data_IF_288494697305
#
_entry.id   IF_288494697305
#
_cell.length_a   1.000
_cell.length_b   1.000
_cell.length_c   1.000
_cell.angle_alpha   90.00
_cell.angle_beta   90.00
_cell.angle_gamma   90.00
#
_symmetry.space_group_name_H-M   'P 1'
#
loop_
_entity.id
_entity.type
_entity.pdbx_description
1 polymer ?
#
# COMPACT_ATOMS: atom_id res chain seq x y z
N UNK A 1 -4.69 3.39 5.30
CA UNK A 1 -4.08 3.32 6.15
C UNK A 1 -2.48 3.81 6.37
N UNK A 2 -2.87 5.84 5.94
CA UNK A 2 -2.13 6.86 6.31
C UNK A 2 -0.77 6.67 5.14
N UNK A 3 -1.00 5.97 4.07
CA UNK A 3 0.33 5.43 3.10
C UNK A 3 0.40 7.22 2.72
N UNK A 4 -0.29 8.00 1.74
CA UNK A 4 0.00 9.25 1.13
C UNK A 4 0.47 10.56 2.10
N UNK A 5 -0.15 10.43 3.65
CA UNK A 5 0.15 11.76 4.29
C UNK A 5 2.02 11.11 4.96
N UNK A 6 1.66 9.59 5.12
CA UNK A 6 3.45 9.23 5.55
C UNK A 6 4.68 9.79 4.71
N UNK A 7 4.24 9.59 3.26
CA UNK A 7 5.12 10.12 2.04
C UNK A 7 4.95 11.79 2.24
N UNK A 8 3.94 12.60 2.48
CA UNK A 8 4.24 13.79 2.46
C UNK A 8 4.71 14.57 4.04
N UNK A 9 4.68 13.60 5.20
CA UNK A 9 5.76 13.87 6.16
C UNK A 9 7.33 13.45 5.52
N UNK A 10 7.35 12.45 5.13
CA UNK A 10 8.85 11.84 4.45
C UNK A 10 9.62 12.86 3.75
N UNK A 11 8.55 13.48 2.78
CA UNK A 11 9.38 14.65 2.03
C UNK A 11 9.51 15.80 2.66
N UNK A 12 9.26 16.01 3.84
CA UNK A 12 8.80 17.27 4.54
C UNK A 12 10.50 17.16 5.56
N UNK A 13 9.75 16.07 6.52
CA UNK A 13 11.25 15.71 7.65
C UNK A 13 12.24 15.16 6.95
N UNK A 14 12.35 14.39 5.96
CA UNK A 14 13.34 13.99 5.45
C UNK A 14 13.80 13.62 4.09
N UNK A 15 14.01 15.18 3.63
CA UNK A 15 13.94 15.39 2.28
C UNK A 15 15.28 14.44 1.67
N UNK A 16 16.59 14.55 2.40
CA UNK A 16 17.53 13.85 1.98
C UNK A 16 17.44 12.21 1.40
N UNK A 17 16.42 11.86 2.50
CA UNK A 17 16.67 10.04 2.45
C UNK A 17 15.28 9.94 1.12
N UNK A 18 14.33 11.12 0.85
CA UNK A 18 13.47 11.23 -0.10
C UNK A 18 13.55 11.43 -1.19
N UNK A 19 15.10 12.33 -1.53
CA UNK A 19 15.98 12.37 -2.54
C UNK A 19 16.56 11.31 -3.20
N UNK A 20 16.65 10.24 -2.03
CA UNK A 20 17.59 8.83 -2.54
C UNK A 20 16.34 7.61 -3.78
N UNK A 21 15.45 8.35 -3.09
CA UNK A 21 14.15 6.93 -4.30
C UNK A 21 13.58 8.03 -5.22
N UNK A 22 13.17 7.43 -6.40
CA UNK A 22 12.66 7.66 -7.11
C UNK A 22 10.99 6.84 -7.32
N UNK A 23 9.91 7.59 -7.45
CA UNK A 23 9.03 6.51 -7.77
C UNK A 23 8.65 5.43 -8.84
N UNK A 24 8.18 4.44 -8.59
CA UNK A 24 8.26 3.31 -9.50
C UNK A 24 6.84 3.82 -10.49
N UNK A 25 7.12 3.79 -11.70
CA UNK A 25 5.97 4.16 -12.85
C UNK A 25 5.80 2.49 -12.95
N UNK A 26 4.72 2.10 -13.00
CA UNK A 26 3.69 1.40 -13.76
C UNK A 26 3.03 1.29 -15.50
N UNK A 27 2.51 0.77 -16.13
CA UNK A 27 1.63 0.62 -17.18
C UNK A 27 -0.16 0.82 -15.90
N UNK A 28 -0.97 1.23 -16.60
CA UNK A 28 -2.04 0.79 -16.17
C UNK A 28 -3.41 1.32 -17.34
N UNK A 29 -4.52 0.31 -17.46
CA UNK A 29 -5.28 0.19 -18.31
C UNK A 29 -6.53 1.57 -18.17
N UNK A 30 -6.75 2.21 -16.74
CA UNK A 30 -7.62 3.04 -16.33
C UNK A 30 -7.40 4.38 -16.76
N UNK A 31 -8.73 5.16 -16.91
CA UNK A 31 -7.89 6.31 -16.75
C UNK A 31 -6.72 7.20 -16.52
N UNK A 32 -6.62 8.34 -16.57
CA UNK A 32 -5.55 8.89 -15.75
C UNK A 32 -6.46 10.11 -14.48
N UNK A 33 -6.34 9.65 -13.57
CA UNK A 33 -7.56 11.00 -12.73
C UNK A 33 -6.77 12.59 -12.65
N UNK A 34 -7.52 13.31 -12.63
CA UNK A 34 -7.99 14.97 -12.21
C UNK A 34 -6.09 14.91 -11.60
N UNK A 35 -5.12 15.55 -12.03
CA UNK A 35 -3.95 15.89 -11.69
C UNK A 35 -2.92 14.75 -11.64
N UNK A 36 -3.12 13.57 -12.43
CA UNK A 36 -2.01 12.59 -12.74
C UNK A 36 -1.20 12.78 -14.36
N UNK A 37 -0.14 12.54 -14.40
CA UNK A 37 0.11 12.86 -16.30
C UNK A 37 0.82 11.22 -16.45
N UNK A 38 0.60 11.20 -17.54
CA UNK A 38 1.54 9.84 -18.54
C UNK A 38 3.16 10.30 -18.01
N UNK A 39 3.53 8.78 -18.40
CA UNK A 39 5.16 8.62 -17.51
C UNK A 39 5.28 9.38 -16.11
N UNK A 40 4.45 10.08 -15.59
CA UNK A 40 5.21 10.23 -14.18
C UNK A 40 4.03 9.42 -12.92
N UNK A 41 2.89 9.58 -13.34
CA UNK A 41 2.32 8.59 -12.03
C UNK A 41 2.36 7.12 -12.83
N UNK A 42 1.78 6.79 -13.93
CA UNK A 42 1.55 5.81 -14.70
C UNK A 42 1.90 5.82 -16.13
N UNK A 43 1.75 4.87 -16.86
CA UNK A 43 1.80 5.09 -18.15
C UNK A 43 0.35 4.43 -18.77
N UNK A 44 -0.19 5.37 -18.65
CA UNK A 44 -1.65 5.13 -19.13
C UNK A 44 -1.88 4.45 -20.75
N UNK A 45 -2.59 3.47 -20.66
CA UNK A 45 -2.83 2.67 -22.12
C UNK A 45 -3.94 1.95 -21.76
N UNK A 46 -4.32 1.66 -23.21
CA UNK A 46 -5.79 0.96 -23.21
C UNK A 46 -5.73 -0.17 -22.37
N UNK A 47 -6.71 -1.03 -22.07
CA UNK A 47 -6.72 -2.39 -21.75
C UNK A 47 -6.15 -3.78 -22.55
N UNK A 48 -6.46 -3.15 -24.00
CA UNK A 48 -5.87 -4.33 -25.07
C UNK A 48 -4.50 -3.73 -25.24
N UNK A 49 -3.89 -3.20 -25.26
CA UNK A 49 -2.58 -2.86 -24.85
C UNK A 49 -1.91 -3.31 -23.67
N UNK A 50 -2.31 -3.25 -23.00
CA UNK A 50 -1.79 -3.82 -21.49
C UNK A 50 -1.62 -5.39 -21.99
N UNK A 51 -2.81 -5.81 -22.68
CA UNK A 51 -3.29 -7.79 -22.48
C UNK A 51 -2.42 -8.10 -23.48
N UNK A 52 -1.82 -7.26 -24.77
CA UNK A 52 -0.63 -7.62 -25.47
C UNK A 52 0.78 -7.85 -24.92
N UNK A 53 0.75 -7.13 -23.79
CA UNK A 53 2.09 -7.62 -22.94
C UNK A 53 2.19 -8.87 -21.96
N UNK A 54 1.36 -9.32 -22.10
CA UNK A 54 0.95 -10.92 -21.54
C UNK A 54 2.05 -11.87 -22.82
N UNK A 55 2.50 -12.40 -21.80
CA UNK A 55 3.62 -13.66 -22.29
C UNK A 55 5.00 -13.06 -22.84
N UNK A 56 5.15 -12.12 -22.83
CA UNK A 56 6.31 -10.81 -22.98
C UNK A 56 7.02 -11.38 -21.57
N UNK A 57 8.14 -11.97 -21.77
CA UNK A 57 9.24 -12.19 -20.41
C UNK A 57 9.74 -10.40 -20.16
N UNK A 58 9.58 -10.01 -20.57
CA UNK A 58 10.05 -8.28 -19.98
C UNK A 58 8.63 -7.48 -19.01
N UNK A 59 7.61 -7.80 -19.62
CA UNK A 59 6.43 -7.69 -18.43
C UNK A 59 5.82 -8.80 -17.90
N UNK A 60 5.48 -7.68 -16.65
CA UNK A 60 4.21 -8.30 -15.61
C UNK A 60 3.21 -7.57 -15.80
N UNK A 61 1.96 -8.70 -16.21
CA UNK A 61 0.93 -8.29 -16.26
C UNK A 61 0.04 -8.75 -14.85
N UNK A 62 -0.86 -7.39 -14.18
CA UNK A 62 -1.55 -7.46 -13.28
C UNK A 62 -2.64 -7.37 -13.31
N UNK A 63 -4.02 -7.97 -12.58
CA UNK A 63 -4.87 -7.84 -13.03
C UNK A 63 -5.06 -6.93 -10.91
N UNK A 64 -5.71 -5.69 -10.85
CA UNK A 64 -5.55 -4.71 -9.61
C UNK A 64 -7.33 -4.33 -9.55
N UNK A 65 -8.15 -5.57 -9.26
CA UNK A 65 -9.50 -5.01 -8.96
C UNK A 65 -10.02 -4.40 -10.56
N UNK A 66 -9.56 -5.16 -11.30
CA UNK A 66 -10.68 -4.86 -12.34
C UNK A 66 -9.34 -4.12 -13.61
N UNK A 67 -8.48 -3.64 -13.08
CA UNK A 67 -7.63 -2.59 -14.17
C UNK A 67 -6.39 -3.27 -14.25
N UNK A 68 -6.52 -3.84 -15.67
CA UNK A 68 -4.81 -4.17 -15.90
C UNK A 68 -3.92 -3.15 -15.63
N UNK A 69 -2.87 -3.36 -14.75
CA UNK A 69 -1.50 -2.75 -14.91
C UNK A 69 -0.30 -3.95 -15.19
N UNK A 70 0.83 -2.96 -15.60
CA UNK A 70 2.06 -4.00 -16.27
C UNK A 70 3.18 -2.94 -15.36
N UNK A 71 4.13 -4.03 -15.03
CA UNK A 71 5.62 -3.73 -14.79
C UNK A 71 6.70 -4.01 -16.18
N UNK A 72 7.37 -3.16 -16.65
CA UNK A 72 8.24 -2.87 -17.47
C UNK A 72 9.38 -3.67 -16.50
N UNK A 73 10.08 -4.99 -16.98
CA UNK A 73 11.37 -5.30 -15.73
C UNK A 73 12.73 -4.57 -16.68
N UNK A 74 12.81 -5.10 -17.26
CA UNK A 74 14.13 -4.59 -18.11
C UNK A 74 14.01 -2.61 -17.79
N UNK A 75 12.71 -1.57 -17.81
CA UNK A 75 12.68 -0.54 -17.29
C UNK A 75 13.21 -0.76 -15.46
N UNK A 76 12.55 -1.56 -14.90
CA UNK A 76 12.86 -1.20 -13.55
C UNK A 76 14.38 -1.54 -12.90
N UNK A 77 14.95 -2.58 -13.75
CA UNK A 77 16.48 -2.86 -13.37
C UNK A 77 17.41 -1.28 -14.05
N UNK A 78 17.01 -0.52 -15.49
CA UNK A 78 18.09 0.54 -15.97
C UNK A 78 18.15 1.56 -14.99
N UNK A 79 16.62 1.55 -14.11
CA UNK A 79 16.25 2.82 -12.96
C UNK A 79 16.95 2.25 -11.79
N UNK A 80 17.03 1.01 -11.06
CA UNK A 80 17.63 0.38 -9.77
C UNK A 80 19.06 0.82 -10.28
N UNK A 81 19.75 0.91 -11.13
CA UNK A 81 20.85 1.04 -11.31
C UNK A 81 21.49 2.43 -11.49
N UNK A 82 20.16 3.34 -10.83
CA UNK A 82 20.81 4.59 -11.06
C UNK A 82 20.61 5.24 -9.66
N UNK A 83 19.03 5.02 -8.95
CA UNK A 83 18.58 5.35 -7.52
C UNK A 83 17.45 4.01 -7.27
N UNK A 84 17.67 4.13 -6.28
CA UNK A 84 16.27 3.14 -5.17
C UNK A 84 14.69 3.20 -6.34
N UNK A 85 14.28 2.63 -6.22
CA UNK A 85 12.82 2.75 -6.64
C UNK A 85 11.77 2.36 -5.21
N UNK A 86 10.80 3.17 -5.50
CA UNK A 86 9.94 3.57 -4.13
C UNK A 86 8.69 3.41 -5.23
N UNK A 87 7.49 2.29 -4.39
CA UNK A 87 6.33 2.17 -5.04
C UNK A 87 5.37 1.87 -3.56
N UNK A 88 4.49 3.15 -3.86
CA UNK A 88 3.48 3.29 -2.86
C UNK A 88 2.04 2.74 -3.37
N UNK A 89 1.41 1.76 -3.24
CA UNK A 89 0.34 0.80 -4.14
C UNK A 89 -0.38 0.45 -3.03
N UNK A 90 -1.46 -0.95 -3.52
CA UNK A 90 -2.17 -1.61 -3.10
C UNK A 90 -1.10 -3.20 -2.87
N UNK A 91 -1.44 -2.93 -1.52
CA UNK A 91 -1.31 -5.09 -1.60
C UNK A 91 -0.93 -5.89 -2.40
N UNK A 92 -2.13 -6.01 -3.36
CA UNK A 92 -2.64 -7.05 -4.73
C UNK A 92 -0.79 -6.66 -5.67
N UNK A 93 -0.41 -6.10 -5.66
CA UNK A 93 0.87 -5.09 -6.62
C UNK A 93 1.48 -5.55 -5.94
N UNK A 94 1.82 -5.09 -4.21
CA UNK A 94 2.75 -5.89 -3.40
C UNK A 94 2.92 -6.83 -3.68
N UNK A 95 2.40 -7.93 -3.50
CA UNK A 95 2.42 -9.35 -3.46
C UNK A 95 2.86 -10.21 -4.61
N UNK A 96 2.70 -8.79 -5.89
CA UNK A 96 2.94 -9.81 -6.99
C UNK A 96 4.64 -9.68 -7.36
N UNK A 97 5.19 -8.19 -6.96
CA UNK A 97 6.25 -7.21 -7.00
C UNK A 97 6.97 -8.52 -5.84
N UNK A 98 6.94 -8.82 -5.18
CA UNK A 98 7.28 -9.81 -3.96
C UNK A 98 7.62 -11.23 -4.42
N UNK A 99 6.94 -11.83 -4.93
CA UNK A 99 6.64 -13.15 -5.44
C UNK A 99 6.75 -13.63 -6.73
N UNK A 100 6.67 -12.74 -7.65
CA UNK A 100 7.14 -12.75 -8.88
C UNK A 100 8.52 -13.42 -9.44
N UNK A 101 8.55 -14.28 -10.23
CA UNK A 101 10.37 -14.93 -10.65
C UNK A 101 10.97 -14.68 -11.37
N UNK A 102 10.71 -13.35 -12.14
CA UNK A 102 11.00 -12.46 -12.76
C UNK A 102 12.08 -11.17 -12.15
N UNK A 103 11.51 -11.37 -10.65
CA UNK A 103 11.99 -9.87 -9.48
C UNK A 103 12.72 -10.77 -8.52
N UNK A 104 12.79 -11.93 -8.74
CA UNK A 104 13.74 -12.84 -7.34
C UNK A 104 15.04 -12.21 -6.55
N UNK A 105 15.42 -11.84 -7.80
CA UNK A 105 17.03 -11.19 -7.59
C UNK A 105 17.14 -9.88 -7.28
N UNK A 106 15.96 -9.18 -7.57
CA UNK A 106 15.56 -7.77 -7.24
C UNK A 106 15.95 -7.55 -5.24
N UNK A 107 16.84 -6.95 -4.75
CA UNK A 107 16.89 -6.10 -3.75
C UNK A 107 15.93 -5.51 -3.52
N UNK A 108 14.95 -5.66 -2.01
CA UNK A 108 14.10 -5.10 -2.35
C UNK A 108 13.97 -4.98 -0.60
N UNK A 109 13.42 -4.16 0.27
CA UNK A 109 12.42 -3.73 1.19
C UNK A 109 11.26 -3.11 1.43
N UNK A 110 10.05 -4.52 1.74
CA UNK A 110 8.40 -4.36 1.91
C UNK A 110 8.72 -4.07 3.18
N UNK A 111 7.40 -3.04 3.47
CA UNK A 111 7.13 -2.51 4.40
C UNK A 111 5.38 -2.52 4.26
N UNK A 112 4.52 -3.47 4.85
CA UNK A 112 3.01 -3.24 4.85
C UNK A 112 2.38 -2.49 6.16
N UNK A 113 1.54 -1.18 5.96
CA UNK A 113 1.13 -0.82 6.82
C UNK A 113 0.09 -1.08 7.17
N UNK A 114 -0.39 -1.59 8.47
CA UNK A 114 -1.66 -2.59 9.13
C UNK A 114 -2.12 -1.74 9.64
N UNK A 115 -3.69 -1.95 9.67
CA UNK A 115 -4.61 -1.49 10.39
C UNK A 115 -4.93 -1.54 12.05
N UNK A 116 -4.28 -2.71 12.08
CA UNK A 116 -3.86 -3.74 13.40
C UNK A 116 -2.27 -3.67 13.85
N UNK A 117 -2.02 -4.13 14.96
CA UNK A 117 -0.95 -4.74 15.64
C UNK A 117 -1.35 -6.12 15.33
N UNK A 118 -0.15 -7.31 15.31
CA UNK A 118 -0.30 -8.23 15.83
C UNK A 118 -1.04 -8.82 16.55
N UNK A 119 -0.48 -8.21 18.24
CA UNK A 119 -1.31 -8.29 19.33
C UNK A 119 -2.82 -8.15 18.85
N UNK A 120 -3.12 -7.14 18.67
CA UNK A 120 -4.47 -6.66 18.31
C UNK A 120 -5.13 -8.10 17.43
N UNK A 121 -4.30 -8.22 16.49
CA UNK A 121 -4.94 -9.38 15.55
C UNK A 121 -5.28 -10.73 16.45
N UNK A 122 -4.07 -11.19 17.07
CA UNK A 122 -4.51 -12.22 17.78
C UNK A 122 -5.28 -12.30 18.94
N UNK A 123 -5.80 -11.06 19.54
CA UNK A 123 -6.33 -10.63 20.51
C UNK A 123 -8.07 -11.22 19.84
N UNK A 124 -8.10 -10.26 19.15
CA UNK A 124 -9.48 -10.81 18.60
C UNK A 124 -10.13 -11.84 18.05
N UNK A 125 -8.92 -11.87 17.04
CA UNK A 125 -8.91 -13.99 16.72
C UNK A 125 -9.56 -14.78 18.12
N UNK A 126 -9.05 -14.33 19.30
CA UNK A 126 -9.38 -15.65 20.30
C UNK A 126 -10.41 -14.99 21.03
N UNK A 127 -11.26 -13.53 20.72
CA UNK A 127 -12.56 -13.14 21.12
C UNK A 127 -13.95 -14.02 20.50
N UNK A 128 -14.23 -15.17 21.70
CA UNK A 128 -15.89 -15.50 21.14
C UNK A 128 -16.64 -14.52 20.58
N UNK A 129 -17.31 -14.96 19.53
CA UNK A 129 -18.88 -14.19 18.77
C UNK A 129 -18.03 -12.90 18.10
N UNK A 130 -16.82 -13.01 17.83
CA UNK A 130 -16.29 -12.05 17.15
C UNK A 130 -16.11 -12.67 15.61
N UNK A 131 -16.45 -12.07 14.55
CA UNK A 131 -16.40 -11.98 13.51
C UNK A 131 -15.33 -11.25 12.72
N UNK A 132 -14.19 -11.75 13.27
CA UNK A 132 -12.80 -11.17 12.79
C UNK A 132 -13.03 -10.18 10.84
N UNK A 133 -13.42 -11.14 10.32
CA UNK A 133 -13.07 -10.81 8.90
C UNK A 133 -14.18 -9.35 8.85
N UNK A 134 -15.82 -9.47 9.06
CA UNK A 134 -16.38 -8.29 9.10
C UNK A 134 -15.94 -7.00 9.83
N UNK A 135 -15.50 -7.34 11.34
CA UNK A 135 -14.44 -6.41 12.19
C UNK A 135 -13.94 -5.66 11.07
N UNK A 136 -12.82 -5.95 10.45
CA UNK A 136 -11.74 -5.19 9.55
C UNK A 136 -12.51 -4.68 8.41
N UNK A 137 -13.92 -5.58 7.97
CA UNK A 137 -14.44 -4.59 6.72
C UNK A 137 -14.96 -3.58 7.86
N UNK A 138 -15.38 -3.47 8.51
CA UNK A 138 -16.14 -2.69 9.30
C UNK A 138 -15.05 -1.05 9.70
N UNK A 139 -13.75 -1.43 10.69
CA UNK A 139 -13.06 -0.59 10.48
C UNK A 139 -12.27 0.11 9.25
N UNK A 140 -12.50 -0.35 8.01
CA UNK A 140 -12.17 -0.10 7.23
C UNK A 140 -13.03 0.90 6.24
N UNK A 141 -14.01 0.48 6.79
CA UNK A 141 -15.33 1.16 5.92
C UNK A 141 -15.34 2.18 6.68
N UNK A 142 -15.05 2.06 7.81
CA UNK A 142 -14.84 3.60 8.68
C UNK A 142 -14.32 5.05 8.56
N UNK A 143 -12.66 4.20 8.25
CA UNK A 143 -11.46 5.48 8.17
C UNK A 143 -12.13 5.76 6.72
N UNK A 144 -12.64 4.90 5.70
CA UNK A 144 -12.90 5.30 4.29
C UNK A 144 -13.78 5.92 4.31
N UNK A 145 -15.21 5.77 4.72
CA UNK A 145 -16.25 7.08 4.80
C UNK A 145 -15.52 8.58 5.33
N UNK A 146 -14.68 8.64 6.57
CA UNK A 146 -14.08 9.79 7.23
C UNK A 146 -13.53 10.51 6.26
N UNK A 147 -12.06 9.69 5.73
CA UNK A 147 -11.48 9.97 4.51
C UNK A 147 -12.35 10.60 3.60
N UNK A 148 -12.93 9.75 2.82
CA UNK A 148 -13.98 10.73 1.70
C UNK A 148 -14.73 11.78 2.21
N UNK A 149 -15.51 11.65 2.71
CA UNK A 149 -16.07 12.95 3.09
C UNK A 149 -15.15 14.44 3.72
N UNK A 150 -13.94 13.95 4.32
CA UNK A 150 -13.04 15.08 4.90
C UNK A 150 -12.78 15.50 3.31
N UNK A 151 -12.65 14.78 1.78
CA UNK A 151 -12.26 14.90 0.69
C UNK A 151 -13.18 15.72 -0.46
N UNK A 152 -14.81 15.38 0.38
CA UNK A 152 -15.38 15.45 -0.79
C UNK A 152 -16.59 16.23 -0.24
N UNK A 153 -16.44 16.26 0.99
CA UNK A 153 -18.33 16.83 1.55
C UNK A 153 -19.01 15.57 1.33
N UNK A 154 -20.20 16.17 1.39
CA UNK A 154 -21.57 15.54 1.17
C UNK A 154 -20.75 14.18 -0.15
N UNK A 155 -21.37 12.69 0.35
CA UNK A 155 -20.55 11.56 -0.65
C UNK A 155 -22.29 11.16 -1.37
N UNK A 156 -21.73 10.62 -2.45
CA UNK A 156 -22.97 10.21 -3.81
C UNK A 156 -22.85 9.08 -3.67
N UNK A 157 -23.93 8.21 -3.95
CA UNK A 157 -23.84 6.99 -3.99
C UNK A 157 -22.78 6.15 -4.51
N UNK A 158 -22.49 6.36 -5.67
CA UNK A 158 -20.90 5.67 -6.44
C UNK A 158 -19.86 5.96 -5.29
N UNK A 159 -19.90 7.04 -4.25
CA UNK A 159 -18.55 7.15 -3.17
C UNK A 159 -18.64 5.99 -2.23
N UNK A 160 -20.32 5.88 -1.69
CA UNK A 160 -20.35 4.83 -0.85
C UNK A 160 -20.09 3.32 -1.29
N UNK A 161 -20.46 2.77 -2.94
CA UNK A 161 -20.45 1.62 -3.57
C UNK A 161 -18.79 1.52 -3.58
N UNK A 162 -18.38 2.51 -3.92
CA UNK A 162 -16.70 2.13 -4.10
C UNK A 162 -16.12 2.07 -2.56
N UNK A 163 -16.53 2.94 -1.82
CA UNK A 163 -16.13 2.39 -0.23
C UNK A 163 -16.58 0.97 0.09
N UNK A 164 -17.64 0.79 -0.21
CA UNK A 164 -17.99 -0.82 0.20
C UNK A 164 -17.29 -1.81 -0.65
N UNK A 165 -16.58 -1.26 -2.08
CA UNK A 165 -15.94 -2.67 -2.60
C UNK A 165 -14.14 -2.14 -1.81
N UNK A 166 -13.77 -1.47 -1.71
CA UNK A 166 -12.15 -1.33 -1.04
C UNK A 166 -12.39 -2.18 0.29
N UNK A 167 -13.35 -1.71 1.45
CA UNK A 167 -13.65 -2.11 2.81
C UNK A 167 -13.59 -3.37 2.41
N UNK A 168 -14.36 -4.24 1.63
CA UNK A 168 -14.81 -5.67 1.42
C UNK A 168 -13.63 -6.51 1.31
N UNK A 169 -12.66 -5.74 0.46
CA UNK A 169 -11.34 -6.41 0.41
C UNK A 169 -10.55 -6.57 1.67
N UNK A 170 -10.44 -5.38 2.74
CA UNK A 170 -9.75 -5.47 3.29
C UNK A 170 -9.23 -6.69 4.11
N UNK A 171 -10.62 -7.86 4.71
CA UNK A 171 -9.52 -8.74 5.05
C UNK A 171 -8.60 -9.58 4.13
N UNK A 172 -8.69 -9.58 3.06
CA UNK A 172 -8.05 -10.37 2.04
C UNK A 172 -6.73 -9.39 1.84
N UNK A 173 -6.56 -8.22 1.98
CA UNK A 173 -5.29 -7.40 2.03
C UNK A 173 -4.66 -7.12 3.64
N UNK A 174 -4.73 -7.76 4.50
CA UNK A 174 -4.38 -7.91 5.87
C UNK A 174 -3.69 -9.22 5.84
N UNK A 175 -4.57 -10.25 5.22
CA UNK A 175 -4.14 -11.90 4.82
C UNK A 175 -3.09 -11.85 4.25
N UNK A 176 -2.63 -10.64 3.60
CA UNK A 176 -0.97 -10.51 2.96
C UNK A 176 0.09 -9.79 3.74
N UNK A 177 -0.11 -9.09 4.51
CA UNK A 177 0.89 -8.84 5.59
C UNK A 177 1.86 -9.86 6.00
N UNK A 178 1.63 -11.18 6.47
CA UNK A 178 2.46 -11.99 6.62
C UNK A 178 3.85 -12.34 5.35
N UNK A 179 3.28 -11.62 4.31
CA UNK A 179 4.63 -11.72 3.04
C UNK A 179 5.43 -11.01 2.81
N UNK A 180 5.43 -9.42 3.54
CA UNK A 180 6.08 -8.02 3.39
C UNK A 180 7.16 -8.38 4.61
N UNK A 181 7.83 -7.83 4.35
CA UNK A 181 9.48 -7.87 5.31
C UNK A 181 9.49 -7.40 6.93
N UNK A 182 8.49 -6.43 6.74
CA UNK A 182 8.13 -5.47 7.94
C UNK A 182 6.79 -4.98 7.69
N UNK A 183 6.03 -5.21 8.77
CA UNK A 183 4.77 -4.70 8.92
C UNK A 183 4.86 -3.45 10.20
N UNK A 184 3.92 -2.68 10.04
CA UNK A 184 4.05 -1.49 11.06
C UNK A 184 2.57 -0.98 10.99
N UNK A 185 1.91 -1.57 12.22
CA UNK A 185 0.39 -1.11 12.89
C UNK A 185 0.33 0.27 12.40
N UNK A 186 -0.80 1.06 12.37
CA UNK A 186 -1.18 2.19 11.93
C UNK A 186 -2.37 2.40 12.02
N UNK A 187 -3.05 2.80 13.53
CA UNK A 187 -4.36 3.22 13.46
C UNK A 187 -4.78 4.36 12.94
N UNK A 188 -3.80 5.53 12.83
CA UNK A 188 -3.95 6.30 12.32
C UNK A 188 -3.93 6.68 10.80
N UNK A 189 -4.94 6.43 10.50
CA UNK A 189 -5.50 6.32 8.94
C UNK A 189 -4.90 7.55 8.25
N UNK A 190 -5.44 7.66 7.09
CA UNK A 190 -5.31 8.89 5.91
C UNK A 190 -6.32 10.16 6.34
N UNK A 191 -7.07 9.83 7.39
CA UNK A 191 -8.72 10.37 7.89
C UNK A 191 -7.76 10.93 9.26
N UNK A 192 -6.99 10.06 9.84
CA UNK A 192 -6.18 11.29 11.08
C UNK A 192 -5.43 12.20 10.73
N UNK A 193 -6.19 13.54 11.68
CA UNK A 193 -5.61 14.76 11.93
C UNK A 193 -3.83 14.88 12.35
N UNK A 194 -3.58 13.30 13.43
CA UNK A 194 -2.47 13.04 13.37
C UNK A 194 -0.88 13.09 12.58
N UNK A 195 -1.54 13.40 11.47
CA UNK A 195 -0.27 13.25 10.21
C UNK A 195 -0.05 14.88 10.31
N UNK A 196 -0.66 15.63 10.25
CA UNK A 196 0.15 16.97 9.50
C UNK A 196 -1.06 18.30 10.48
N UNK A 197 -1.83 18.18 11.39
CA UNK A 197 -2.87 19.05 11.82
C UNK A 197 -2.15 19.84 13.18
N UNK A 198 -1.06 19.34 13.40
CA UNK A 198 -0.54 20.02 14.34
C UNK A 198 1.14 20.48 13.82
N UNK A 199 1.24 20.29 13.09
CA UNK A 199 2.38 20.60 12.21
C UNK A 199 3.60 19.62 12.39
N UNK A 200 3.28 18.67 12.92
CA UNK A 200 4.06 17.42 12.71
C UNK A 200 3.27 16.34 13.27
N UNK A 201 4.06 15.03 12.61
CA UNK A 201 2.89 13.33 13.10
C UNK A 201 2.86 13.47 14.69
N UNK A 202 2.09 13.29 15.15
CA UNK A 202 2.16 12.44 16.13
C UNK A 202 1.68 11.76 17.03
N UNK A 203 1.05 10.45 17.69
CA UNK A 203 0.27 9.45 17.65
C UNK A 203 1.04 8.60 16.86
N UNK A 204 0.09 7.35 15.99
CA UNK A 204 0.49 6.03 15.32
C UNK A 204 1.11 7.09 14.16
N UNK A 205 0.71 7.84 13.66
CA UNK A 205 1.09 8.71 12.32
C UNK A 205 2.67 9.09 12.75
N UNK A 206 3.02 9.30 13.92
CA UNK A 206 4.43 9.80 14.54
C UNK A 206 5.15 8.09 14.46
N UNK A 207 4.99 7.18 15.32
CA UNK A 207 5.39 5.92 14.99
C UNK A 207 5.29 5.30 13.52
N UNK A 208 4.34 5.36 13.26
CA UNK A 208 4.07 5.19 11.35
C UNK A 208 5.65 5.94 10.46
N UNK A 209 5.54 6.84 10.53
CA UNK A 209 6.53 7.85 10.08
C UNK A 209 8.48 7.43 10.46
N UNK A 210 8.52 7.31 11.70
CA UNK A 210 9.57 6.86 12.47
C UNK A 210 10.28 5.56 12.11
N UNK A 211 9.51 4.70 11.90
CA UNK A 211 9.47 3.31 11.42
C UNK A 211 9.73 3.38 10.28
N UNK A 212 9.39 3.74 9.00
CA UNK A 212 9.31 3.74 7.78
C UNK A 212 10.59 4.70 7.35
N UNK A 213 11.09 5.77 8.23
CA UNK A 213 12.34 6.31 7.90
C UNK A 213 13.34 5.66 8.15
N UNK A 214 13.00 5.29 9.57
CA UNK A 214 14.10 4.23 10.30
C UNK A 214 14.07 3.01 9.12
N UNK A 215 13.39 2.15 8.49
CA UNK A 215 13.56 1.45 7.36
C UNK A 215 14.86 1.71 6.32
N UNK A 216 14.23 2.71 5.85
CA UNK A 216 14.36 3.57 4.74
C UNK A 216 16.22 3.82 5.21
N UNK A 217 16.68 4.26 6.07
CA UNK A 217 17.67 4.98 6.56
C UNK A 217 18.76 3.02 7.16
N UNK A 218 18.15 2.42 6.77
CA UNK A 218 18.58 1.17 7.64
C UNK A 218 18.25 0.40 9.00
N UNK A 219 17.88 1.05 9.44
CA UNK A 219 17.36 1.19 10.97
C UNK A 219 16.14 0.51 11.48
N UNK A 220 16.39 -0.44 11.68
CA UNK A 220 14.79 -1.12 12.51
C UNK A 220 14.75 -0.75 13.68
N UNK A 221 12.96 0.08 13.77
CA UNK A 221 13.01 0.39 15.46
C UNK A 221 11.84 -0.70 15.95
N UNK A 222 11.72 -0.60 17.35
CA UNK A 222 11.37 -1.65 18.17
C UNK A 222 9.76 -1.69 17.99
N UNK A 223 9.05 -0.56 16.94
CA UNK A 223 7.16 -1.40 17.01
C UNK A 223 7.60 -1.44 15.74
N UNK A 224 8.20 -1.94 14.77
CA UNK A 224 8.52 -2.63 13.85
C UNK A 224 8.12 -4.20 13.29
N UNK A 225 6.95 -4.99 13.31
CA UNK A 225 6.75 -5.90 13.35
C UNK A 225 6.84 -6.87 12.57
N UNK A 226 7.23 -8.62 12.31
CA UNK A 226 7.03 -9.33 11.72
C UNK A 226 6.06 -10.33 11.50
N UNK A 227 4.88 -10.38 11.15
CA UNK A 227 4.26 -11.40 10.95
C UNK A 227 4.10 -12.77 10.62
N UNK A 228 3.47 -13.81 11.33
CA UNK A 228 4.35 -15.55 10.90
C UNK A 228 3.41 -15.86 9.88
N UNK A 229 3.98 -16.33 8.82
CA UNK A 229 3.37 -17.01 7.90
C UNK A 229 2.17 -17.44 8.10
N UNK A 230 2.01 -18.22 8.51
CA UNK A 230 0.51 -19.06 9.64
C UNK A 230 -0.23 -18.57 10.06
N UNK A 231 0.11 -16.75 10.31
CA UNK A 231 -1.08 -15.89 10.66
C UNK A 231 -2.20 -15.85 10.41
N UNK A 232 -2.33 -16.06 9.19
CA UNK A 232 -3.76 -16.34 8.05
C UNK A 232 -3.62 -17.50 7.57
N UNK A 233 -4.64 -18.40 7.40
CA UNK A 233 -5.04 -19.77 7.16
C UNK A 233 -5.30 -19.49 5.70
N UNK A 234 -4.62 -19.90 4.75
CA UNK A 234 -5.09 -20.38 3.16
C UNK A 234 -6.78 -20.58 3.43
N UNK A 235 -7.54 -20.04 2.64
CA UNK A 235 -8.77 -20.39 2.44
C UNK A 235 -8.29 -21.07 1.58
N UNK A 236 -8.80 -22.08 1.11
CA UNK A 236 -9.01 -23.39 -0.02
C UNK A 236 -10.07 -23.37 -0.80
#
# INVERSE_FOLDING_TARGET
MGKSPLFKALRQFQPELMARVRPLVLYNSRSPRPGESDGKDYHFRSRAEIERLRGNDRFVVIDVRGDLQALDVEELDRNLAKSDMLFEGNPFIGETLLVHEQLREVARLSVFIAPLSLDEVKFLKSQPGVAFDALIVDVMRRKLLRRTRKQKGELSLKDLEEIERRAGSAPRELAMAPLFQYVVPNHDGEDSENWNAFYHPIGDARRTFLAVAGLLGGKKLPHVEKWPKNLFPRKE
#
